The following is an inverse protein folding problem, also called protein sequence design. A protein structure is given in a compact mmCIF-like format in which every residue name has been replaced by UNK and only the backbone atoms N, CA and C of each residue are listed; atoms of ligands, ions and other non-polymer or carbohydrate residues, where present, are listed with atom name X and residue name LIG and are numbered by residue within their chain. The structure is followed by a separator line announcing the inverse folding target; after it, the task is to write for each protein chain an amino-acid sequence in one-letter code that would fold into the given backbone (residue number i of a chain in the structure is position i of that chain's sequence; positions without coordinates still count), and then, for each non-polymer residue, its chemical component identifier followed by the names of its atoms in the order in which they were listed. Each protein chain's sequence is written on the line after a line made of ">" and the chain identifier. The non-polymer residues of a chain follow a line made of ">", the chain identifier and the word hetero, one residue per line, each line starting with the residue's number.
data_IF_273178086469
#
_entry.id   IF_273178086469
#
_cell.length_a   1.000
_cell.length_b   1.000
_cell.length_c   1.000
_cell.angle_alpha   90.00
_cell.angle_beta   90.00
_cell.angle_gamma   90.00
#
_symmetry.space_group_name_H-M   'P 1'
#
loop_
_entity.id
_entity.type
_entity.pdbx_description
1 polymer ?
#
# COMPACT_ATOMS: atom_id res chain seq x y z
N UNK A 1 52.07 -31.23 -17.96
CA UNK A 1 50.30 -30.72 -18.50
C UNK A 1 49.94 -30.63 -16.89
N UNK A 2 49.79 -29.43 -16.75
CA UNK A 2 49.17 -28.30 -15.71
C UNK A 2 47.47 -27.94 -16.43
N UNK A 3 46.34 -28.66 -15.79
CA UNK A 3 45.34 -28.15 -15.99
C UNK A 3 44.80 -26.59 -15.27
N UNK A 4 44.85 -26.09 -15.77
CA UNK A 4 44.07 -24.57 -14.82
C UNK A 4 42.87 -24.87 -15.05
N UNK A 5 42.39 -24.81 -14.11
CA UNK A 5 41.01 -25.47 -13.37
C UNK A 5 40.60 -23.50 -13.50
N UNK A 6 39.89 -22.98 -14.11
CA UNK A 6 39.14 -21.26 -14.11
C UNK A 6 37.93 -21.58 -13.20
N UNK A 7 38.13 -21.06 -12.27
CA UNK A 7 36.94 -20.68 -10.99
C UNK A 7 36.06 -19.80 -11.69
N UNK A 8 34.22 -19.87 -12.32
CA UNK A 8 33.99 -19.07 -12.54
C UNK A 8 34.07 -17.72 -11.55
N UNK A 9 34.21 -16.41 -11.82
CA UNK A 9 33.99 -15.58 -11.35
C UNK A 9 32.52 -14.98 -11.00
N UNK A 10 32.59 -14.97 -9.43
CA UNK A 10 31.34 -14.55 -9.30
C UNK A 10 31.15 -13.00 -9.32
N UNK A 11 30.01 -12.75 -10.20
CA UNK A 11 29.69 -11.67 -10.31
C UNK A 11 29.62 -10.47 -8.91
N UNK A 12 30.94 -10.17 -8.14
CA UNK A 12 30.77 -9.11 -6.89
C UNK A 12 29.70 -7.93 -7.94
N UNK A 13 28.52 -7.97 -7.55
CA UNK A 13 27.28 -7.03 -7.97
C UNK A 13 27.72 -5.95 -6.49
N UNK A 14 28.77 -5.31 -6.40
CA UNK A 14 28.93 -4.09 -5.15
C UNK A 14 27.98 -4.33 -4.36
N UNK A 15 27.65 -3.85 -3.26
CA UNK A 15 26.47 -3.16 -2.12
C UNK A 15 26.21 -1.83 -2.46
N UNK A 16 24.50 -0.90 -2.59
CA UNK A 16 24.75 0.12 -2.83
C UNK A 16 23.13 0.22 -2.67
N UNK A 17 22.85 1.58 -2.23
CA UNK A 17 21.49 1.67 -1.64
C UNK A 17 20.57 1.19 -2.26
N UNK A 18 20.30 1.26 -3.64
CA UNK A 18 19.21 0.86 -4.28
C UNK A 18 19.38 -0.62 -3.87
N UNK A 19 20.32 -1.22 -4.24
CA UNK A 19 20.04 -3.25 -3.49
C UNK A 19 20.29 -3.05 -2.29
N UNK A 20 20.00 -2.64 -0.92
CA UNK A 20 20.06 -2.68 0.56
C UNK A 20 18.49 -2.16 0.01
N UNK A 21 17.71 -1.01 -0.46
CA UNK A 21 16.37 -0.90 -0.42
C UNK A 21 15.56 -1.76 -1.02
N UNK A 22 15.57 -2.06 -2.07
CA UNK A 22 15.26 -3.14 -2.88
C UNK A 22 15.36 -4.91 -1.95
N UNK A 23 16.01 -4.92 -1.64
CA UNK A 23 16.64 -6.49 -0.53
C UNK A 23 15.36 -6.24 0.79
N UNK A 24 15.51 -4.97 1.39
CA UNK A 24 14.94 -4.82 2.81
C UNK A 24 12.93 -4.59 2.39
N UNK A 25 12.57 -4.19 1.23
CA UNK A 25 11.27 -4.53 0.60
C UNK A 25 11.13 -5.88 0.43
N UNK A 26 11.87 -6.84 -0.26
CA UNK A 26 11.47 -8.69 -0.33
C UNK A 26 11.79 -8.83 1.03
N UNK A 27 12.60 -8.23 2.01
CA UNK A 27 12.34 -9.04 3.54
C UNK A 27 11.10 -8.60 3.92
N UNK A 28 10.77 -7.27 3.86
CA UNK A 28 9.31 -7.03 4.41
C UNK A 28 8.24 -7.33 3.95
N UNK A 29 7.98 -7.87 2.94
CA UNK A 29 7.21 -8.29 1.88
C UNK A 29 6.77 -9.89 2.91
N UNK A 30 8.33 -10.57 2.88
CA UNK A 30 8.21 -12.01 3.41
C UNK A 30 8.11 -12.48 5.07
N UNK A 31 8.43 -11.31 6.03
CA UNK A 31 8.45 -11.28 7.20
C UNK A 31 7.91 -10.39 8.28
N UNK A 32 7.72 -9.18 7.59
CA UNK A 32 6.82 -7.80 7.96
C UNK A 32 8.35 -6.78 8.40
N UNK A 33 7.55 -5.71 8.86
CA UNK A 33 8.51 -4.60 9.09
C UNK A 33 9.25 -4.61 10.10
N UNK A 34 8.80 -5.64 11.35
CA UNK A 34 9.02 -5.66 12.71
C UNK A 34 10.00 -7.19 12.32
N UNK A 35 10.74 -7.82 11.49
CA UNK A 35 11.51 -8.83 10.78
C UNK A 35 12.59 -7.97 10.37
N UNK A 36 12.16 -6.87 9.65
CA UNK A 36 13.38 -6.28 9.29
C UNK A 36 14.42 -5.35 10.31
N UNK A 37 15.69 -5.69 10.20
CA UNK A 37 16.96 -5.86 10.81
C UNK A 37 17.85 -5.34 10.39
N UNK A 38 18.87 -4.22 10.53
CA UNK A 38 20.11 -4.03 9.90
C UNK A 38 21.43 -5.61 9.77
N UNK A 39 21.11 -6.15 10.83
CA UNK A 39 21.76 -7.66 11.04
C UNK A 39 20.92 -8.45 9.98
N UNK A 40 19.58 -8.45 10.11
CA UNK A 40 19.39 -9.45 9.14
C UNK A 40 19.41 -9.42 7.54
N UNK A 41 19.21 -7.71 7.43
CA UNK A 41 19.37 -7.62 5.84
C UNK A 41 21.10 -7.96 5.85
N UNK A 42 21.96 -7.04 6.35
CA UNK A 42 23.26 -7.94 6.19
C UNK A 42 23.67 -8.84 5.76
N UNK A 43 23.16 -10.36 6.63
CA UNK A 43 23.05 -11.62 6.13
C UNK A 43 22.38 -11.79 5.00
N UNK A 44 21.21 -11.43 4.59
CA UNK A 44 20.67 -11.66 2.98
C UNK A 44 21.80 -11.26 2.24
N UNK A 45 21.86 -9.98 2.41
CA UNK A 45 23.06 -9.22 1.43
C UNK A 45 24.48 -10.29 1.36
N UNK A 46 24.65 -10.90 2.06
CA UNK A 46 26.33 -11.78 2.58
C UNK A 46 27.10 -10.40 2.95
N UNK A 47 27.21 -9.98 3.34
CA UNK A 47 27.81 -8.41 4.08
C UNK A 47 27.51 -8.68 5.31
N UNK A 48 28.90 -7.61 6.31
CA UNK A 48 28.80 -7.26 7.70
C UNK A 48 27.50 -5.81 7.98
N UNK A 49 27.45 -6.45 8.80
CA UNK A 49 26.27 -4.77 9.71
C UNK A 49 26.47 -4.03 9.72
N UNK A 50 28.23 -3.55 9.66
CA UNK A 50 29.04 -2.77 10.08
C UNK A 50 28.46 -1.81 8.42
N UNK A 51 28.79 -2.51 7.65
CA UNK A 51 28.96 -2.01 6.22
C UNK A 51 28.20 -1.41 5.52
N UNK A 52 26.66 -1.95 6.30
CA UNK A 52 25.32 -1.32 5.75
C UNK A 52 25.72 -0.03 6.10
N UNK A 53 25.94 0.48 6.81
CA UNK A 53 25.94 1.96 7.84
C UNK A 53 26.28 2.53 6.93
N UNK A 54 27.91 2.11 5.87
CA UNK A 54 28.12 3.15 5.23
C UNK A 54 27.57 3.83 4.13
N UNK A 55 26.31 2.70 3.56
CA UNK A 55 25.44 3.28 2.56
C UNK A 55 23.83 3.78 3.41
N UNK A 56 23.34 3.81 4.28
CA UNK A 56 22.52 4.36 5.12
C UNK A 56 22.74 4.55 6.88
N UNK A 57 22.95 5.79 7.13
CA UNK A 57 23.16 6.03 8.53
C UNK A 57 22.10 5.19 9.12
N UNK A 58 20.87 5.15 9.45
CA UNK A 58 20.13 4.27 10.41
C UNK A 58 19.04 3.70 9.55
N UNK A 59 18.41 2.58 10.54
CA UNK A 59 17.60 1.91 10.28
C UNK A 59 16.25 2.54 9.92
N UNK A 60 16.12 3.78 10.56
CA UNK A 60 14.82 4.70 9.60
C UNK A 60 15.07 5.66 8.71
N UNK A 61 16.15 5.65 8.38
CA UNK A 61 16.47 6.35 7.38
C UNK A 61 16.60 5.16 5.69
N UNK A 62 16.70 3.78 6.16
CA UNK A 62 16.33 3.07 5.89
C UNK A 62 14.55 2.65 5.08
N UNK A 63 14.14 2.51 6.06
CA UNK A 63 12.72 2.77 6.26
C UNK A 63 12.19 3.83 5.76
N UNK A 64 12.49 5.36 5.44
CA UNK A 64 12.37 6.38 4.88
C UNK A 64 12.21 5.70 3.40
N UNK A 65 13.47 5.31 3.05
CA UNK A 65 13.71 5.26 1.62
C UNK A 65 12.87 3.63 0.89
N UNK A 66 12.66 2.91 1.87
CA UNK A 66 11.99 1.49 1.56
C UNK A 66 9.84 2.09 1.33
N UNK A 67 9.40 3.08 1.66
CA UNK A 67 8.37 3.57 1.98
C UNK A 67 8.30 4.50 0.55
N UNK A 68 9.12 5.52 0.13
CA UNK A 68 9.32 6.15 -1.14
C UNK A 68 9.48 5.01 -2.27
N UNK A 69 10.03 3.40 -2.18
CA UNK A 69 10.13 2.59 -2.96
C UNK A 69 8.53 2.39 -3.44
N UNK A 70 7.71 1.77 -2.40
CA UNK A 70 6.57 1.92 -2.42
C UNK A 70 5.69 2.75 -2.57
N UNK A 71 5.82 4.27 -2.62
CA UNK A 71 5.17 4.98 -2.82
C UNK A 71 5.55 5.27 -4.84
N UNK A 72 6.92 5.03 -5.23
CA UNK A 72 7.14 5.33 -6.21
C UNK A 72 6.43 3.50 -7.33
N UNK A 73 5.82 2.72 -6.63
CA UNK A 73 4.86 1.58 -7.75
C UNK A 73 3.18 1.74 -7.62
N UNK A 74 2.57 3.33 -6.80
CA UNK A 74 1.24 3.66 -7.14
C UNK A 74 1.30 4.51 -8.33
N UNK A 75 0.99 4.16 -9.65
CA UNK A 75 0.44 5.30 -10.48
C UNK A 75 0.38 6.88 -9.90
N UNK A 76 0.98 7.97 -10.95
CA UNK A 76 0.26 8.64 -10.70
C UNK A 76 -1.05 8.71 -11.15
N UNK A 77 -2.47 10.31 -11.44
CA UNK A 77 -3.26 10.02 -11.44
C UNK A 77 -2.70 10.87 -13.10
N UNK A 78 -3.58 9.79 -14.24
CA UNK A 78 -2.85 10.81 -15.81
C UNK A 78 -4.11 12.04 -15.69
N UNK A 79 -3.09 12.90 -17.06
CA UNK A 79 -3.48 14.07 -17.20
C UNK A 79 -4.53 14.19 -18.05
N UNK A 80 -4.74 13.09 -19.13
CA UNK A 80 -5.67 13.24 -20.46
C UNK A 80 -6.97 12.73 -20.06
N UNK A 81 -7.43 12.48 -19.04
CA UNK A 81 -8.98 11.85 -18.33
C UNK A 81 -9.58 12.87 -17.02
N UNK A 82 -11.02 13.00 -17.28
CA UNK A 82 -11.15 13.80 -16.22
C UNK A 82 -10.75 13.26 -14.32
N UNK A 83 -10.81 14.47 -13.80
CA UNK A 83 -10.20 14.33 -12.79
C UNK A 83 -11.02 13.11 -11.45
N UNK A 84 -12.12 12.53 -11.49
CA UNK A 84 -12.62 11.52 -11.03
C UNK A 84 -11.88 10.12 -11.57
N UNK A 85 -12.12 10.24 -13.05
CA UNK A 85 -11.27 8.81 -13.65
C UNK A 85 -9.89 8.84 -12.99
N UNK A 86 -8.68 9.69 -13.47
CA UNK A 86 -7.59 9.85 -12.71
C UNK A 86 -7.24 9.41 -11.30
N UNK A 87 -8.14 9.88 -10.51
CA UNK A 87 -8.39 9.95 -9.26
C UNK A 87 -8.58 8.30 -8.67
N UNK A 88 -9.44 7.94 -9.69
CA UNK A 88 -10.08 6.34 -8.94
C UNK A 88 -8.84 5.36 -9.53
N UNK A 89 -8.20 6.10 -10.74
CA UNK A 89 -7.02 4.98 -11.57
C UNK A 89 -6.09 5.07 -10.60
N UNK A 90 -5.62 5.92 -9.60
CA UNK A 90 -4.27 6.14 -8.57
C UNK A 90 -5.08 5.59 -7.65
N UNK A 91 -6.40 5.45 -7.05
CA UNK A 91 -6.62 4.85 -5.64
C UNK A 91 -6.80 3.55 -5.84
N UNK A 92 -6.85 3.00 -6.99
CA UNK A 92 -7.08 1.82 -7.46
C UNK A 92 -5.49 0.67 -7.46
N UNK A 93 -4.62 1.58 -8.17
CA UNK A 93 -3.39 1.49 -8.01
C UNK A 93 -2.47 1.53 -6.89
N UNK A 94 -3.06 1.94 -5.87
CA UNK A 94 -2.57 2.56 -4.57
C UNK A 94 -3.24 1.07 -3.61
N UNK A 95 -4.58 0.58 -3.62
CA UNK A 95 -5.00 -0.19 -3.03
C UNK A 95 -4.00 -1.31 -3.49
N UNK A 96 -3.70 -1.87 -4.80
CA UNK A 96 -3.30 -2.82 -5.45
C UNK A 96 -1.81 -2.98 -5.03
N UNK A 97 -0.89 -1.92 -4.44
CA UNK A 97 0.68 -1.67 -4.07
C UNK A 97 0.70 -2.40 -2.54
N UNK A 98 -0.58 -1.75 -1.95
CA UNK A 98 -0.33 -1.87 -0.54
C UNK A 98 -1.09 -3.13 -0.07
N UNK A 99 -1.83 -4.23 -1.26
CA UNK A 99 -2.43 -5.47 -0.76
C UNK A 99 -1.15 -6.38 -1.06
N UNK A 100 -0.11 -5.80 -1.97
CA UNK A 100 1.24 -6.22 -2.19
C UNK A 100 2.39 -6.07 -1.07
N UNK A 101 2.19 -4.66 -0.16
CA UNK A 101 2.82 -4.60 0.70
C UNK A 101 2.41 -3.99 1.93
N UNK A 102 1.58 -4.90 2.79
CA UNK A 102 0.49 -4.78 3.53
C UNK A 102 1.13 -4.06 4.93
N UNK A 103 2.68 -4.35 4.88
CA UNK A 103 3.60 -3.79 6.12
C UNK A 103 3.49 -2.18 6.37
N UNK A 104 3.80 -1.77 4.70
CA UNK A 104 3.85 -0.14 4.79
C UNK A 104 2.33 0.76 4.59
N UNK A 105 1.15 0.44 4.88
CA UNK A 105 0.06 1.30 5.49
C UNK A 105 0.48 1.49 6.34
N UNK A 106 0.78 1.13 8.01
CA UNK A 106 1.52 1.99 9.10
C UNK A 106 2.49 2.43 8.88
N UNK A 107 3.51 2.61 7.85
CA UNK A 107 4.58 3.24 8.21
C UNK A 107 4.33 4.52 7.33
N UNK A 108 3.72 4.37 6.27
CA UNK A 108 3.07 5.74 5.20
C UNK A 108 2.66 6.81 5.97
N UNK A 109 2.22 6.85 6.77
CA UNK A 109 1.32 7.44 7.90
C UNK A 109 2.30 7.93 9.37
N UNK A 110 3.05 7.39 9.61
CA UNK A 110 3.87 7.30 10.90
C UNK A 110 5.72 8.00 10.32
N UNK A 111 5.68 8.26 9.10
CA UNK A 111 7.25 8.88 8.58
C UNK A 111 6.79 10.44 8.32
N UNK A 112 7.55 11.25 8.84
CA UNK A 112 7.63 12.83 8.72
C UNK A 112 8.79 12.81 7.69
N UNK A 113 9.34 12.24 7.36
CA UNK A 113 10.52 13.27 6.24
C UNK A 113 9.48 12.01 4.88
N UNK A 114 9.03 13.04 3.76
CA UNK A 114 8.50 12.47 2.76
C UNK A 114 9.97 12.25 1.75
N UNK A 115 9.90 10.83 1.13
CA UNK A 115 11.00 10.67 -0.10
C UNK A 115 10.77 11.67 -1.11
N UNK A 116 11.22 11.52 -2.62
CA UNK A 116 10.72 11.99 -3.57
C UNK A 116 9.64 11.27 -4.10
N UNK A 117 9.18 9.89 -4.30
CA UNK A 117 8.46 10.09 -4.81
C UNK A 117 6.70 10.25 -4.27
N UNK A 118 6.85 9.74 -2.83
CA UNK A 118 6.19 10.73 -2.10
C UNK A 118 5.70 11.99 -2.64
N UNK A 119 6.74 12.91 -2.73
CA UNK A 119 6.48 14.40 -2.85
C UNK A 119 5.83 14.47 -4.20
N UNK A 120 6.38 13.51 -5.33
CA UNK A 120 5.38 13.82 -6.78
C UNK A 120 4.47 12.89 -6.41
N UNK A 121 3.76 12.31 -5.81
CA UNK A 121 2.60 11.27 -5.46
C UNK A 121 1.59 12.80 -5.24
N UNK A 122 1.95 13.48 -4.06
CA UNK A 122 1.43 14.76 -3.27
C UNK A 122 1.19 15.68 -4.11
N UNK A 123 2.50 16.36 -5.00
CA UNK A 123 1.87 17.04 -6.51
C UNK A 123 1.07 16.53 -7.45
N UNK A 124 1.09 15.69 -7.98
CA UNK A 124 0.17 15.06 -9.20
C UNK A 124 -1.02 15.14 -8.63
N UNK A 125 -1.72 14.66 -7.35
CA UNK A 125 -2.81 14.80 -6.81
C UNK A 125 -3.88 15.80 -6.97
N UNK A 126 -2.38 17.02 -5.63
CA UNK A 126 -2.75 18.34 -5.55
C UNK A 126 -2.95 19.04 -6.89
N UNK A 127 -2.13 18.67 -8.56
CA UNK A 127 -2.28 19.47 -9.61
C UNK A 127 -3.32 18.84 -9.90
N UNK A 128 -3.68 17.49 -10.15
CA UNK A 128 -5.14 16.97 -10.21
C UNK A 128 -6.53 17.85 -9.84
N UNK A 129 -6.89 17.82 -8.61
CA UNK A 129 -8.01 18.45 -7.90
C UNK A 129 -7.76 19.59 -8.26
N UNK A 130 -6.29 20.88 -8.34
CA UNK A 130 -6.73 22.62 -8.86
C UNK A 130 -6.87 22.41 -10.17
N UNK A 131 -6.65 22.01 -10.90
CA UNK A 131 -6.89 21.63 -12.70
C UNK A 131 -8.18 21.47 -12.43
N UNK A 132 -9.26 20.34 -11.78
CA UNK A 132 -10.25 20.46 -11.73
C UNK A 132 -10.93 21.27 -11.26
N UNK A 133 -10.85 22.86 -10.78
CA UNK A 133 -11.36 23.75 -10.02
C UNK A 133 -11.47 23.68 -8.32
N UNK A 134 -10.48 22.91 -7.61
CA UNK A 134 -11.29 22.85 -6.32
C UNK A 134 -10.07 23.96 -5.87
N UNK A 135 -10.57 24.48 -5.09
CA UNK A 135 -9.51 25.76 -4.27
C UNK A 135 -8.75 24.98 -3.44
N UNK A 136 -7.77 25.79 -3.07
CA UNK A 136 -6.41 25.16 -2.33
C UNK A 136 -6.80 24.21 -1.10
N UNK A 137 -7.33 24.65 -0.83
CA UNK A 137 -8.11 24.40 0.77
C UNK A 137 -8.73 23.20 0.47
N UNK A 138 -10.10 23.27 -0.48
CA UNK A 138 -10.85 22.01 -0.91
C UNK A 138 -9.47 20.68 -1.63
N UNK A 139 -8.93 21.08 -2.19
CA UNK A 139 -8.23 20.73 -2.78
C UNK A 139 -7.04 19.55 -1.77
N UNK A 140 -6.68 20.04 -0.05
CA UNK A 140 -6.09 19.42 0.77
C UNK A 140 -7.42 18.55 1.33
N UNK A 141 -8.01 19.03 1.43
CA UNK A 141 -9.05 18.28 2.39
C UNK A 141 -9.83 17.17 1.78
N UNK A 142 -9.58 17.01 0.27
CA UNK A 142 -10.52 16.30 -1.00
C UNK A 142 -8.95 14.69 -0.71
N UNK A 143 -7.71 15.58 -0.55
CA UNK A 143 -6.74 14.27 -0.74
C UNK A 143 -6.32 13.62 0.97
N UNK A 144 -7.25 14.48 2.18
CA UNK A 144 -6.89 13.86 2.68
C UNK A 144 -8.01 12.72 3.22
N UNK A 145 -9.39 13.31 2.80
CA UNK A 145 -10.67 12.23 2.86
C UNK A 145 -10.13 10.87 1.87
N UNK A 146 -9.98 10.89 0.14
CA UNK A 146 -9.27 9.89 -0.29
C UNK A 146 -8.06 9.17 0.06
N UNK A 147 -7.38 9.62 0.95
CA UNK A 147 -6.25 8.69 1.40
C UNK A 147 -6.35 8.23 2.64
N UNK A 148 -7.47 8.86 3.51
CA UNK A 148 -7.85 8.09 4.79
C UNK A 148 -8.93 6.90 4.40
N UNK A 149 -9.98 6.70 3.09
CA UNK A 149 -10.42 5.71 2.45
C UNK A 149 -9.65 4.74 2.12
N UNK A 150 -8.34 4.87 1.31
CA UNK A 150 -7.84 3.89 0.43
C UNK A 150 -6.72 3.38 1.57
N UNK A 151 -6.14 3.74 2.30
CA UNK A 151 -5.08 3.21 3.43
C UNK A 151 -6.76 2.43 4.81
N UNK A 152 -7.00 2.91 5.20
CA UNK A 152 -8.27 2.85 6.00
C UNK A 152 -9.12 0.96 5.41
N UNK A 153 -9.47 1.26 3.85
CA UNK A 153 -9.99 0.06 3.15
C UNK A 153 -8.75 -0.58 2.72
N UNK A 154 -7.34 -0.58 2.64
CA UNK A 154 -6.03 -1.16 2.17
C UNK A 154 -6.10 -1.83 3.86
N UNK A 155 -6.03 -1.64 4.91
CA UNK A 155 -5.52 -1.49 6.63
C UNK A 155 -6.63 -3.09 6.79
N UNK A 156 -8.17 -2.39 6.41
CA UNK A 156 -9.04 -3.61 6.43
C UNK A 156 -9.31 -4.89 5.67
N UNK A 157 -8.49 -4.79 4.50
CA UNK A 157 -8.90 -5.67 3.80
C UNK A 157 -7.58 -6.60 3.97
N UNK A 158 -6.46 -5.91 4.33
CA UNK A 158 -5.05 -6.74 4.77
C UNK A 158 -5.42 -7.80 6.46
N UNK A 159 -6.43 -7.53 7.03
CA UNK A 159 -6.56 -8.26 7.78
C UNK A 159 -8.07 -9.51 7.93
N UNK A 160 -8.56 -9.22 6.67
CA UNK A 160 -9.42 -10.11 6.42
C UNK A 160 -8.72 -11.87 6.71
N UNK A 161 -9.51 -12.60 6.92
CA UNK A 161 -9.07 -13.78 7.29
C UNK A 161 -8.89 -14.91 5.74
N UNK A 162 -8.90 -14.07 4.78
CA UNK A 162 -9.45 -15.04 3.40
C UNK A 162 -8.23 -13.95 2.33
N UNK A 163 -7.67 -14.70 1.17
CA UNK A 163 -7.21 -14.34 0.34
C UNK A 163 -8.13 -14.19 -1.03
N UNK A 164 -8.88 -14.22 -0.93
CA UNK A 164 -9.75 -14.85 -1.95
C UNK A 164 -11.29 -14.74 -2.26
N UNK A 165 -12.06 -13.73 -2.93
CA UNK A 165 -13.52 -13.53 -3.04
C UNK A 165 -14.11 -15.31 -3.01
N UNK A 166 -13.87 -15.95 -3.06
CA UNK A 166 -14.57 -17.64 -3.19
C UNK A 166 -14.46 -17.80 -1.94
N UNK A 167 -13.71 -17.55 -0.94
CA UNK A 167 -13.10 -17.94 0.28
C UNK A 167 -14.12 -17.46 1.92
N UNK A 168 -14.97 -15.92 0.95
CA UNK A 168 -15.79 -14.97 1.86
C UNK A 168 -16.98 -15.96 2.84
N UNK A 169 -17.55 -16.67 1.21
CA UNK A 169 -18.97 -17.29 2.07
C UNK A 169 -18.12 -18.44 2.93
N UNK A 170 -17.46 -19.35 2.53
CA UNK A 170 -17.04 -20.45 3.80
C UNK A 170 -16.46 -19.96 5.00
N UNK A 171 -16.13 -19.06 5.15
CA UNK A 171 -15.16 -18.06 6.18
C UNK A 171 -16.41 -17.64 6.83
N UNK A 172 -17.34 -17.10 6.35
CA UNK A 172 -18.38 -16.62 6.98
C UNK A 172 -19.03 -17.34 7.82
N UNK A 173 -19.61 -18.28 7.12
CA UNK A 173 -20.64 -19.59 7.43
C UNK A 173 -19.63 -20.36 8.59
N UNK A 174 -18.65 -20.45 8.41
CA UNK A 174 -17.55 -21.37 9.57
C UNK A 174 -17.15 -20.52 10.59
N UNK A 175 -16.61 -19.63 10.58
CA UNK A 175 -15.82 -18.45 11.48
C UNK A 175 -16.81 -17.33 11.77
N UNK A 176 -17.47 -16.74 11.08
CA UNK A 176 -17.90 -15.78 11.75
C UNK A 176 -19.34 -15.81 12.18
N UNK A 177 -20.48 -16.41 11.83
CA UNK A 177 -21.87 -16.62 12.04
C UNK A 177 -22.07 -17.59 13.09
N UNK A 178 -20.74 -18.47 13.17
CA UNK A 178 -20.94 -19.35 14.64
C UNK A 178 -20.81 -18.32 16.04
N UNK A 179 -20.14 -17.43 15.56
CA UNK A 179 -19.96 -16.33 17.03
C UNK A 179 -20.83 -14.94 17.18
N UNK A 180 -21.71 -15.40 15.88
CA UNK A 180 -23.35 -14.07 16.29
C UNK A 180 -24.08 -14.61 16.47
N UNK A 181 -24.31 -14.68 17.99
CA UNK A 181 -25.88 -15.28 17.98
C UNK A 181 -27.24 -14.26 17.18
N UNK A 182 -27.89 -15.09 16.73
CA UNK A 182 -28.74 -13.95 16.19
C UNK A 182 -30.33 -12.92 17.27
N UNK A 183 -30.41 -14.02 18.51
CA UNK A 183 -31.23 -13.32 19.45
C UNK A 183 -30.35 -12.11 20.14
N UNK A 184 -29.09 -12.04 20.42
CA UNK A 184 -28.79 -11.41 20.57
C UNK A 184 -27.95 -10.10 19.86
N UNK A 185 -27.52 -10.54 18.65
CA UNK A 185 -26.84 -9.39 17.45
C UNK A 185 -27.95 -10.05 15.89
N UNK A 186 -29.38 -9.26 15.96
CA UNK A 186 -30.26 -9.79 15.12
C UNK A 186 -29.93 -9.01 13.57
N UNK A 187 -29.24 -7.79 13.61
CA UNK A 187 -28.92 -7.29 12.31
C UNK A 187 -27.33 -7.41 11.67
N UNK A 188 -26.87 -7.94 13.12
CA UNK A 188 -25.01 -8.35 12.61
C UNK A 188 -25.37 -9.66 11.66
N UNK A 189 -26.23 -10.59 12.74
CA UNK A 189 -26.10 -12.09 12.46
C UNK A 189 -26.77 -12.25 10.53
N UNK A 190 -28.25 -10.98 10.34
CA UNK A 190 -28.70 -10.70 9.07
C UNK A 190 -27.97 -10.62 7.63
N UNK A 191 -27.22 -9.64 8.42
CA UNK A 191 -25.87 -8.81 7.32
C UNK A 191 -24.86 -9.77 7.09
N UNK A 192 -24.58 -10.28 7.92
CA UNK A 192 -23.12 -11.67 7.32
C UNK A 192 -23.74 -12.70 6.99
N UNK A 193 -24.93 -13.20 7.17
CA UNK A 193 -25.49 -14.08 6.35
C UNK A 193 -26.04 -13.59 4.96
N UNK A 194 -26.66 -12.67 4.57
CA UNK A 194 -27.34 -11.80 3.30
C UNK A 194 -25.57 -11.94 2.52
N UNK A 195 -24.26 -11.39 3.38
CA UNK A 195 -23.28 -11.18 2.74
C UNK A 195 -22.48 -12.35 2.23
N UNK A 196 -22.39 -13.64 3.20
CA UNK A 196 -22.25 -14.61 2.51
C UNK A 196 -22.78 -15.23 1.41
N UNK A 197 -24.14 -15.13 1.32
CA UNK A 197 -24.92 -15.59 0.04
C UNK A 197 -24.85 -14.99 -0.95
N UNK A 198 -24.57 -13.69 -0.79
CA UNK A 198 -24.39 -12.98 -2.08
C UNK A 198 -23.24 -12.75 -2.72
N UNK A 199 -22.29 -13.54 -2.35
CA UNK A 199 -20.36 -13.08 -2.34
C UNK A 199 -19.90 -11.85 -2.00
N UNK A 200 -18.86 -11.47 -1.69
CA UNK A 200 -18.16 -10.76 -1.01
C UNK A 200 -17.19 -10.92 -2.33
N UNK A 201 -16.62 -9.22 -2.84
CA UNK A 201 -15.59 -9.10 -3.61
C UNK A 201 -14.98 -7.96 -2.95
N UNK A 202 -14.08 -7.83 -2.13
CA UNK A 202 -13.28 -6.79 -1.74
C UNK A 202 -12.99 -5.58 -2.81
N UNK A 203 -12.74 -6.05 -3.79
CA UNK A 203 -12.24 -5.00 -5.21
C UNK A 203 -13.94 -4.39 -5.26
N UNK A 204 -15.13 -4.49 -5.23
CA UNK A 204 -16.61 -4.48 -5.85
C UNK A 204 -16.84 -3.14 -4.44
N UNK A 205 -16.27 -3.98 -3.43
CA UNK A 205 -17.27 -2.91 -2.34
C UNK A 205 -15.87 -1.92 -2.11
N UNK A 206 -15.01 -2.07 -2.62
CA UNK A 206 -13.70 -0.97 -2.51
C UNK A 206 -14.20 0.12 -3.66
N UNK A 207 -14.53 0.07 -4.43
CA UNK A 207 -14.99 0.38 -5.57
C UNK A 207 -16.70 1.22 -5.34
N UNK A 208 -16.92 0.63 -4.89
CA UNK A 208 -18.49 1.13 -4.34
C UNK A 208 -18.27 2.36 -3.47
N UNK A 209 -17.43 2.15 -2.07
CA UNK A 209 -16.90 3.60 -1.45
C UNK A 209 -16.49 3.95 -1.54
N UNK A 210 -14.97 4.54 -2.97
CA UNK A 210 -14.71 5.24 -3.58
C UNK A 210 -15.67 5.89 -4.46
N UNK A 211 -16.71 5.37 -5.36
CA UNK A 211 -17.73 6.26 -5.95
C UNK A 211 -18.05 6.96 -5.34
N UNK A 212 -18.56 6.64 -4.07
CA UNK A 212 -19.58 7.86 -3.13
C UNK A 212 -18.33 8.64 -2.15
N UNK A 213 -17.07 8.39 -1.72
CA UNK A 213 -16.56 9.41 -2.07
C UNK A 213 -16.02 10.36 -3.07
N UNK A 214 -16.16 9.98 -3.94
CA UNK A 214 -15.68 11.01 -5.28
C UNK A 214 -17.22 11.76 -5.52
N UNK A 215 -18.11 11.02 -5.78
CA UNK A 215 -19.42 11.73 -6.11
C UNK A 215 -19.17 13.18 -4.74
N UNK A 216 -18.96 12.48 -3.47
CA UNK A 216 -19.12 13.70 -2.87
C UNK A 216 -18.17 14.71 -2.76
N UNK A 217 -17.23 14.79 -3.23
CA UNK A 217 -16.10 15.74 -3.91
C UNK A 217 -16.68 16.65 -4.56
N UNK A 218 -17.49 15.77 -6.01
CA UNK A 218 -17.72 16.63 -6.75
C UNK A 218 -18.79 18.40 -6.36
N UNK A 219 -19.64 18.80 -5.79
CA UNK A 219 -20.12 19.65 -5.25
C UNK A 219 -19.21 20.85 -4.52
N UNK A 220 -18.00 20.11 -4.06
CA UNK A 220 -16.85 21.09 -3.17
C UNK A 220 -15.80 22.31 -4.49
N UNK A 221 -16.03 21.86 -5.39
CA UNK A 221 -15.72 22.26 -6.56
C UNK A 221 -16.09 24.33 -7.03
N UNK A 222 -15.32 24.54 -6.21
CA UNK A 222 -15.51 26.10 -6.74
C UNK A 222 -15.60 26.26 -8.50
N UNK A 223 -17.34 26.28 -8.77
CA UNK A 223 -17.37 26.93 -10.27
C UNK A 223 -16.71 28.12 -10.59
N UNK A 224 -16.03 28.59 -11.75
CA UNK A 224 -15.09 29.28 -12.14
C UNK A 224 -15.82 30.48 -12.20
#
# INVERSE_FOLDING_TARGET
>A
MSTNEEHPASSDVGLSVQRLVVEAVRLADRDGVDGLSMRRLARELGAGAMSLYHYVASKEVLLDAVIDVVFGEIDLPPDDVDWQSALRQRATSARQVLARHPWAISLMESRTTPGPANLRHREAVTACLRRAGFSVVMATHANWVLDSYVYGFALQEANLPFDAADDVADATEQMFLPQIAPDEFPFLHESASELAAAGYDPADEFEFGLDLVLAALEPLRTTP
#
